data_IF_431538513875
#
_entry.id   IF_431538513875
#
_cell.length_a   1.000
_cell.length_b   1.000
_cell.length_c   1.000
_cell.angle_alpha   90.00
_cell.angle_beta   90.00
_cell.angle_gamma   90.00
#
_symmetry.space_group_name_H-M   'P 1'
#
loop_
_entity.id
_entity.type
_entity.pdbx_description
1 polymer ?
#
# COMPACT_ATOMS: atom_id res chain seq x y z
N UNK A 1 18.33 8.17 1.34
CA UNK A 1 17.88 7.50 -0.09
C UNK A 1 16.96 8.08 -0.92
N UNK A 2 17.39 8.43 -2.21
CA UNK A 2 16.53 8.71 -3.18
C UNK A 2 15.48 8.00 -4.36
N UNK A 3 14.68 8.27 -4.89
CA UNK A 3 13.98 7.97 -5.48
C UNK A 3 13.91 7.25 -6.57
N UNK A 4 13.91 6.18 -7.13
CA UNK A 4 13.74 5.91 -8.71
C UNK A 4 12.78 6.59 -9.68
N UNK A 5 13.25 7.27 -10.83
CA UNK A 5 13.17 7.89 -11.34
C UNK A 5 12.37 7.69 -12.67
N UNK A 6 11.74 6.59 -12.59
CA UNK A 6 11.32 6.15 -13.93
C UNK A 6 9.94 6.22 -14.50
N UNK A 7 8.57 6.85 -13.71
CA UNK A 7 7.48 7.62 -13.64
C UNK A 7 7.71 8.94 -14.70
N UNK A 8 7.43 8.01 -15.96
CA UNK A 8 7.39 9.04 -17.43
C UNK A 8 7.56 10.37 -17.42
N UNK A 9 8.28 11.36 -16.76
CA UNK A 9 8.24 13.14 -17.39
C UNK A 9 8.46 12.30 -18.87
N UNK A 10 7.98 13.15 -19.92
CA UNK A 10 8.22 12.87 -21.51
C UNK A 10 9.52 13.27 -21.64
N UNK A 11 10.09 12.14 -21.57
CA UNK A 11 12.17 12.45 -21.98
C UNK A 11 11.61 11.91 -23.17
N UNK A 12 12.22 13.48 -23.95
CA UNK A 12 12.46 13.40 -25.71
C UNK A 12 14.06 12.72 -25.87
N UNK A 13 14.44 11.68 -26.62
CA UNK A 13 15.22 10.75 -25.80
C UNK A 13 16.00 11.18 -27.82
N UNK A 14 17.19 11.11 -28.22
CA UNK A 14 17.93 11.63 -29.14
C UNK A 14 17.78 10.56 -29.73
N UNK A 15 17.62 10.73 -31.29
CA UNK A 15 17.29 9.32 -32.55
C UNK A 15 18.82 8.65 -32.71
N UNK A 16 18.88 7.48 -32.31
CA UNK A 16 19.66 6.92 -32.55
C UNK A 16 19.57 5.47 -33.48
N UNK A 17 20.22 5.84 -34.39
CA UNK A 17 20.04 4.09 -35.26
C UNK A 17 20.41 3.00 -34.49
N UNK A 18 19.85 1.90 -35.46
CA UNK A 18 20.84 0.31 -34.88
C UNK A 18 22.11 0.26 -35.43
N UNK A 19 22.99 -0.29 -34.60
CA UNK A 19 24.48 -0.30 -34.69
C UNK A 19 25.54 1.05 -34.47
N UNK A 20 24.61 1.65 -34.01
CA UNK A 20 25.42 2.83 -33.51
C UNK A 20 26.09 2.91 -32.26
N UNK A 21 27.51 3.20 -32.67
CA UNK A 21 28.35 2.92 -31.64
C UNK A 21 27.77 4.08 -30.38
N UNK A 22 27.71 3.94 -29.21
CA UNK A 22 27.90 5.22 -28.62
C UNK A 22 29.14 5.28 -27.59
N UNK A 23 29.70 6.02 -27.33
CA UNK A 23 30.56 6.13 -26.25
C UNK A 23 30.24 6.35 -24.62
N UNK A 24 30.77 5.01 -24.17
CA UNK A 24 30.58 5.08 -22.64
C UNK A 24 30.82 6.36 -21.86
N UNK A 25 29.84 7.31 -21.54
CA UNK A 25 30.06 8.68 -20.50
C UNK A 25 30.39 8.43 -19.30
N UNK A 26 29.49 7.49 -18.43
CA UNK A 26 30.05 7.32 -17.08
C UNK A 26 29.32 5.65 -16.71
N UNK A 27 29.89 5.12 -16.00
CA UNK A 27 29.38 4.10 -15.12
C UNK A 27 29.06 4.03 -13.99
N UNK A 28 28.24 3.77 -13.37
CA UNK A 28 27.78 3.97 -12.21
C UNK A 28 27.09 2.42 -11.63
N UNK A 29 27.87 1.35 -10.59
CA UNK A 29 27.62 0.90 -10.22
C UNK A 29 27.01 1.00 -8.69
N UNK A 30 24.89 0.96 -8.90
CA UNK A 30 24.53 0.95 -7.75
C UNK A 30 23.88 -0.02 -7.00
N UNK A 31 23.94 -0.34 -5.66
CA UNK A 31 23.62 -1.25 -4.97
C UNK A 31 22.49 -1.28 -4.69
N UNK A 32 20.81 -1.93 -5.06
CA UNK A 32 19.23 -1.87 -4.47
C UNK A 32 19.12 -2.35 -3.65
N UNK A 33 18.27 -2.08 -2.75
CA UNK A 33 17.77 -3.19 -1.68
C UNK A 33 15.87 -2.81 -1.97
N UNK A 34 15.79 -4.42 -1.33
CA UNK A 34 14.40 -4.64 -1.85
C UNK A 34 13.72 -3.56 -0.31
N UNK A 35 12.70 -2.91 -0.54
CA UNK A 35 12.10 -1.91 0.58
C UNK A 35 10.78 -3.24 0.94
N UNK A 36 10.32 -3.03 2.45
CA UNK A 36 9.08 -3.75 3.15
C UNK A 36 7.99 -3.00 1.96
N UNK A 37 6.84 -3.63 1.83
CA UNK A 37 5.43 -2.79 1.42
C UNK A 37 5.33 -1.33 2.67
N UNK A 38 4.96 -0.55 1.58
CA UNK A 38 4.45 0.94 2.43
C UNK A 38 3.36 0.19 3.30
N UNK A 39 2.87 0.81 4.42
CA UNK A 39 1.97 1.15 5.24
C UNK A 39 0.66 1.56 4.22
N UNK A 40 -0.71 1.16 4.84
CA UNK A 40 -1.93 2.34 4.16
C UNK A 40 -1.61 3.17 4.41
N UNK A 41 -1.91 4.40 4.03
CA UNK A 41 -2.52 5.30 4.04
C UNK A 41 -3.93 5.24 4.06
N UNK A 42 -4.56 6.15 4.19
CA UNK A 42 -6.66 6.51 4.13
C UNK A 42 -6.74 6.02 2.34
N UNK A 43 -6.39 6.62 1.51
CA UNK A 43 -6.84 6.78 0.09
C UNK A 43 -6.16 5.37 -0.12
N UNK A 44 -5.01 4.98 0.00
CA UNK A 44 -4.51 3.03 0.20
C UNK A 44 -5.07 1.95 0.16
N UNK A 45 -6.13 2.35 1.87
CA UNK A 45 -6.45 1.01 2.22
C UNK A 45 -8.48 1.49 1.90
N UNK A 46 -8.57 2.49 1.37
CA UNK A 46 -10.06 2.65 0.44
C UNK A 46 -9.90 1.94 -0.72
N UNK A 47 -8.43 2.15 -1.48
CA UNK A 47 -8.19 1.48 -2.62
C UNK A 47 -8.43 -0.38 -2.53
N UNK A 48 -7.81 -0.60 -1.19
CA UNK A 48 -7.46 -1.98 -1.03
C UNK A 48 -9.04 -2.70 -0.60
N UNK A 49 -10.07 -1.76 0.37
CA UNK A 49 -11.39 -2.15 0.25
C UNK A 49 -12.42 -2.24 -0.72
N UNK A 50 -12.17 -1.40 -1.49
CA UNK A 50 -12.60 -1.51 -2.96
C UNK A 50 -12.55 -3.33 -3.65
N UNK A 51 -11.42 -3.16 -3.84
CA UNK A 51 -10.24 -4.18 -4.74
C UNK A 51 -11.02 -5.38 -4.03
N UNK A 52 -11.12 -5.62 -2.78
CA UNK A 52 -11.56 -6.83 -2.23
C UNK A 52 -13.72 -7.02 -2.07
N UNK A 53 -13.73 -6.40 -2.91
CA UNK A 53 -15.14 -6.18 -2.45
C UNK A 53 -16.03 -5.77 -1.00
N UNK A 54 -15.24 -5.42 -0.58
CA UNK A 54 -15.68 -4.95 0.90
C UNK A 54 -15.72 -3.60 1.35
N UNK A 55 -16.92 -3.59 1.50
CA UNK A 55 -17.81 -1.75 1.79
C UNK A 55 -18.65 -1.24 0.68
N UNK A 56 -18.61 0.24 0.63
CA UNK A 56 -18.91 0.84 -0.63
C UNK A 56 -18.59 2.45 -0.21
N UNK A 57 -19.11 3.07 -1.53
CA UNK A 57 -18.39 4.87 -0.81
C UNK A 57 -19.15 5.30 0.83
N UNK A 58 -20.18 5.03 0.60
CA UNK A 58 -20.88 5.57 1.65
C UNK A 58 -20.46 4.89 2.97
N UNK A 59 -19.77 4.17 2.98
CA UNK A 59 -19.17 3.26 4.23
C UNK A 59 -17.17 2.98 4.45
N UNK A 60 -16.66 3.70 3.68
CA UNK A 60 -15.11 3.83 3.86
C UNK A 60 -14.83 4.48 5.04
N UNK A 61 -15.26 6.08 4.66
CA UNK A 61 -14.52 6.78 5.83
C UNK A 61 -15.49 6.65 7.08
N UNK A 62 -16.45 6.10 7.38
CA UNK A 62 -16.91 5.59 8.81
C UNK A 62 -16.51 4.59 9.45
N UNK A 63 -15.91 3.63 8.43
CA UNK A 63 -15.38 2.34 8.98
C UNK A 63 -13.89 2.78 9.13
N UNK A 64 -13.27 3.60 8.23
CA UNK A 64 -12.12 4.53 8.82
C UNK A 64 -11.75 4.43 10.22
N UNK A 65 -12.96 5.61 10.31
CA UNK A 65 -12.90 6.66 11.73
C UNK A 65 -13.40 5.59 12.91
N UNK A 66 -14.30 4.43 12.28
CA UNK A 66 -14.39 3.72 13.50
C UNK A 66 -13.20 2.92 13.99
N UNK A 67 -12.68 2.40 13.08
CA UNK A 67 -11.32 1.18 13.65
C UNK A 67 -10.24 2.27 14.58
N UNK A 68 -9.92 3.68 13.88
CA UNK A 68 -9.17 4.57 14.58
C UNK A 68 -9.77 5.17 15.48
N UNK A 69 -11.03 5.52 16.42
CA UNK A 69 -11.79 5.81 17.14
C UNK A 69 -11.75 5.05 18.44
N UNK A 70 -11.64 3.93 18.12
CA UNK A 70 -11.53 2.58 18.97
C UNK A 70 -10.27 1.99 19.33
N UNK A 71 -9.07 2.62 18.84
CA UNK A 71 -7.94 2.36 19.21
C UNK A 71 -7.74 1.25 18.77
N UNK A 72 -8.15 0.63 17.65
CA UNK A 72 -7.07 -0.50 16.66
C UNK A 72 -6.40 -0.21 15.96
N UNK A 73 -6.46 0.98 15.45
CA UNK A 73 -5.15 1.92 14.90
C UNK A 73 -4.65 2.95 15.15
N UNK A 74 -3.54 3.06 14.47
CA UNK A 74 -2.99 4.67 14.95
C UNK A 74 -2.44 5.83 13.91
N UNK A 75 -2.51 6.88 13.81
CA UNK A 75 -2.10 7.66 12.68
C UNK A 75 -0.87 7.80 12.55
N UNK A 76 0.39 7.64 12.13
CA UNK A 76 1.76 7.75 12.24
C UNK A 76 1.91 9.55 11.67
N UNK A 77 2.88 9.81 11.92
CA UNK A 77 3.48 10.99 11.05
C UNK A 77 2.85 11.62 9.59
N UNK A 78 3.36 10.35 8.93
CA UNK A 78 3.71 10.44 7.64
C UNK A 78 2.26 10.23 7.11
N UNK A 79 1.36 9.61 7.79
CA UNK A 79 -0.42 9.71 7.68
C UNK A 79 -0.73 8.28 7.22
N UNK A 80 -0.10 7.23 7.76
CA UNK A 80 0.31 5.99 7.18
C UNK A 80 -0.55 5.39 8.43
N UNK A 81 -0.95 3.98 8.57
CA UNK A 81 -2.15 3.65 9.54
C UNK A 81 -0.37 2.53 10.03
N UNK A 82 -0.60 2.35 11.75
CA UNK A 82 0.00 1.02 12.16
C UNK A 82 -1.19 0.58 12.95
N UNK A 83 -1.01 -0.82 13.15
CA UNK A 83 -2.06 -1.60 14.12
C UNK A 83 -1.12 -1.00 15.06
N UNK A 84 -2.02 -1.06 16.71
CA UNK A 84 -2.00 -0.61 17.85
C UNK A 84 -1.76 -2.55 18.62
N UNK A 85 -0.93 -2.35 19.93
CA UNK A 85 -0.99 -3.96 20.29
C UNK A 85 -2.60 -4.77 20.44
N UNK A 86 -3.00 -3.82 20.90
CA UNK A 86 -4.71 -3.84 20.94
C UNK A 86 -5.23 -4.51 19.96
N UNK A 87 -5.16 -3.64 18.74
CA UNK A 87 -5.38 -4.17 17.56
C UNK A 87 -5.10 -5.89 17.24
N UNK A 88 -4.07 -5.87 16.93
CA UNK A 88 -2.90 -6.99 16.89
C UNK A 88 -4.15 -8.00 17.63
N UNK A 89 -4.05 -7.91 18.88
CA UNK A 89 -4.28 -9.18 20.20
C UNK A 89 -6.10 -9.40 19.72
N UNK A 90 -6.84 -8.39 19.14
CA UNK A 90 -8.45 -8.39 18.91
C UNK A 90 -8.45 -9.58 17.25
N UNK A 91 -7.67 -8.80 16.37
CA UNK A 91 -7.62 -9.54 14.77
C UNK A 91 -7.20 -10.93 15.43
N UNK A 92 -6.26 -11.64 16.01
CA UNK A 92 -5.62 -12.55 16.18
C UNK A 92 -6.87 -13.39 16.80
N UNK A 93 -7.32 -12.94 17.98
CA UNK A 93 -8.53 -13.66 18.68
C UNK A 93 -10.07 -14.43 17.96
N UNK A 94 -9.87 -13.20 16.99
CA UNK A 94 -11.34 -13.17 15.97
C UNK A 94 -10.91 -14.15 14.92
N UNK A 95 -9.70 -13.64 14.76
CA UNK A 95 -9.39 -15.23 13.34
C UNK A 95 -9.41 -16.42 13.73
N UNK A 96 -8.33 -16.35 14.77
CA UNK A 96 -8.28 -17.74 15.47
C UNK A 96 -9.67 -18.23 15.86
N UNK A 97 -10.59 -17.49 16.34
CA UNK A 97 -12.18 -18.02 16.81
C UNK A 97 -13.55 -18.37 15.76
N UNK A 98 -13.41 -17.36 14.74
CA UNK A 98 -14.30 -16.84 14.14
C UNK A 98 -13.93 -16.36 12.67
N UNK A 99 -13.13 -17.69 12.60
CA UNK A 99 -12.45 -17.40 10.90
C UNK A 99 -13.58 -17.54 9.75
N UNK A 100 -14.63 -18.31 10.00
CA UNK A 100 -15.88 -18.43 8.77
C UNK A 100 -16.66 -17.01 8.88
N UNK A 101 -16.71 -16.10 9.91
CA UNK A 101 -16.91 -14.66 9.89
C UNK A 101 -16.43 -13.69 9.39
N UNK A 102 -15.08 -13.78 9.52
CA UNK A 102 -14.20 -12.46 9.30
C UNK A 102 -13.41 -13.17 7.83
N UNK A 103 -13.31 -14.03 7.30
CA UNK A 103 -13.12 -13.86 6.09
C UNK A 103 -13.38 -12.59 4.84
N UNK A 104 -12.55 -12.58 4.57
CA UNK A 104 -12.69 -11.54 3.27
C UNK A 104 -13.90 -11.88 2.21
N UNK A 105 -14.10 -13.47 2.00
CA UNK A 105 -15.27 -13.79 0.90
C UNK A 105 -16.18 -13.94 2.00
N UNK A 106 -16.44 -13.75 2.94
CA UNK A 106 -17.89 -13.49 3.42
C UNK A 106 -18.16 -12.10 3.41
N UNK A 107 -17.74 -11.19 4.03
CA UNK A 107 -17.19 -9.91 4.15
C UNK A 107 -17.78 -9.25 2.31
N UNK A 108 -17.60 -9.73 1.74
CA UNK A 108 -17.79 -8.43 0.21
C UNK A 108 -19.15 -9.50 -0.02
N UNK A 109 -19.77 -11.14 0.21
CA UNK A 109 -21.03 -11.36 0.18
C UNK A 109 -22.28 -10.61 0.24
N UNK A 110 -22.43 -10.02 1.59
CA UNK A 110 -23.30 -9.25 2.41
C UNK A 110 -23.21 -7.83 1.76
#
# INVERSE_FOLDING_TARGET
>A
MPNPSWEKKGLLLPRVEQGQRLPLKDLNAEQLFTKPPPRYSEASLVKKLESQGIGRPSTFAPTISTIQNRGYVELLEDKRFKPTDMGEVVTDFLTNHFNENVNLGFTAKI
#
